data_IF_406686593563
#
_entry.id   IF_406686593563
#
_cell.length_a   1.000
_cell.length_b   1.000
_cell.length_c   1.000
_cell.angle_alpha   90.00
_cell.angle_beta   90.00
_cell.angle_gamma   90.00
#
_symmetry.space_group_name_H-M   'P 1'
#
loop_
_entity.id
_entity.type
_entity.pdbx_description
1 polymer ?
#
# COMPACT_ATOMS: atom_id res chain seq x y z
N UNK A 1 -20.92 -30.99 -15.12
CA UNK A 1 -20.29 -30.17 -15.10
C UNK A 1 -20.96 -30.28 -13.03
N UNK A 2 -19.96 -30.28 -12.46
CA UNK A 2 -19.87 -30.54 -11.12
C UNK A 2 -20.60 -29.11 -10.41
N UNK A 3 -21.36 -28.96 -9.47
CA UNK A 3 -21.70 -28.24 -8.36
C UNK A 3 -20.29 -27.25 -7.73
N UNK A 4 -19.93 -26.21 -7.43
CA UNK A 4 -19.35 -25.58 -6.26
C UNK A 4 -19.28 -26.38 -4.90
N UNK A 5 -18.29 -27.41 -4.79
CA UNK A 5 -18.38 -27.88 -3.28
C UNK A 5 -17.78 -26.84 -2.21
N UNK A 6 -17.46 -26.43 -2.61
CA UNK A 6 -16.90 -25.05 -0.82
C UNK A 6 -16.25 -24.35 -1.43
N UNK A 7 -16.38 -23.11 -0.78
CA UNK A 7 -16.38 -21.65 -0.75
C UNK A 7 -14.52 -21.42 -0.38
N UNK A 8 -13.82 -22.04 0.24
CA UNK A 8 -12.80 -21.98 0.63
C UNK A 8 -11.81 -20.93 -0.03
N UNK A 9 -11.49 -21.27 -1.50
CA UNK A 9 -10.66 -20.20 -2.47
C UNK A 9 -10.99 -19.35 -2.28
N UNK A 10 -12.20 -18.82 -2.55
CA UNK A 10 -12.67 -17.21 -2.66
C UNK A 10 -12.42 -16.80 -1.62
N UNK A 11 -12.49 -17.48 -0.08
CA UNK A 11 -12.58 -16.77 1.13
C UNK A 11 -11.17 -16.47 1.47
N UNK A 12 -10.35 -17.99 0.87
CA UNK A 12 -8.97 -17.64 1.36
C UNK A 12 -8.38 -16.36 0.82
N UNK A 13 -8.74 -15.81 -0.38
CA UNK A 13 -8.09 -14.54 -1.00
C UNK A 13 -9.19 -13.41 -0.31
N UNK A 14 -10.32 -13.33 -0.70
CA UNK A 14 -11.20 -12.09 -0.03
C UNK A 14 -10.70 -11.63 1.36
N UNK A 15 -10.44 -12.64 2.05
CA UNK A 15 -10.41 -11.93 3.64
C UNK A 15 -9.30 -11.36 3.41
N UNK A 16 -8.22 -11.36 2.61
CA UNK A 16 -7.11 -10.52 2.30
C UNK A 16 -7.09 -9.32 2.05
N UNK A 17 -8.36 -9.36 1.34
CA UNK A 17 -8.44 -7.89 0.81
C UNK A 17 -8.57 -6.89 1.71
N UNK A 18 -8.43 -5.92 1.70
CA UNK A 18 -8.22 -4.17 2.10
C UNK A 18 -9.59 -3.66 1.56
N UNK A 19 -10.82 -3.75 2.44
CA UNK A 19 -11.88 -3.21 1.56
C UNK A 19 -12.51 -2.27 2.69
N UNK A 20 -12.58 -0.96 1.28
CA UNK A 20 -13.60 -0.08 2.62
C UNK A 20 -14.93 -0.33 2.88
N UNK A 21 -15.72 -0.11 3.86
CA UNK A 21 -17.20 -0.13 4.03
C UNK A 21 -17.09 -2.11 4.53
N UNK A 22 -18.51 -2.19 3.75
CA UNK A 22 -18.88 -3.94 4.32
C UNK A 22 -18.39 -4.55 3.52
N UNK A 23 -17.75 -5.76 4.16
CA UNK A 23 -16.96 -6.52 3.07
C UNK A 23 -18.68 -7.32 2.48
N UNK A 24 -19.48 -7.97 2.72
CA UNK A 24 -20.58 -8.57 2.79
C UNK A 24 -21.35 -7.52 1.18
N UNK A 25 -21.30 -6.33 1.24
CA UNK A 25 -21.93 -5.42 0.26
C UNK A 25 -21.02 -5.89 -0.62
N UNK A 26 -19.53 -5.47 -0.28
CA UNK A 26 -18.59 -5.86 -1.59
C UNK A 26 -18.63 -6.85 -2.56
N UNK A 27 -18.58 -8.00 -1.71
CA UNK A 27 -19.05 -10.05 -1.90
C UNK A 27 -20.17 -9.79 -2.87
N UNK A 28 -21.09 -8.98 -2.71
CA UNK A 28 -22.34 -9.06 -3.34
C UNK A 28 -22.02 -8.49 -4.84
N UNK A 29 -21.09 -7.34 -5.05
CA UNK A 29 -21.08 -6.36 -5.74
C UNK A 29 -20.21 -7.03 -7.00
N UNK A 30 -19.22 -7.74 -6.19
CA UNK A 30 -18.53 -8.58 -7.14
C UNK A 30 -19.15 -9.60 -8.02
N UNK A 31 -19.95 -10.57 -6.69
CA UNK A 31 -20.95 -11.61 -7.62
C UNK A 31 -21.95 -11.37 -8.69
N UNK A 32 -22.59 -10.00 -8.49
CA UNK A 32 -23.16 -9.72 -9.32
C UNK A 32 -22.36 -9.22 -10.86
N UNK A 33 -20.63 -8.30 -10.72
CA UNK A 33 -20.39 -8.02 -11.42
C UNK A 33 -20.38 -9.57 -12.68
N UNK A 34 -19.66 -10.52 -11.88
CA UNK A 34 -19.26 -11.96 -12.32
C UNK A 34 -20.66 -12.69 -13.16
N UNK A 35 -21.60 -12.20 -12.85
CA UNK A 35 -22.80 -13.17 -12.95
C UNK A 35 -23.62 -12.19 -13.89
N UNK A 36 -22.83 -10.97 -14.44
CA UNK A 36 -23.94 -10.47 -15.22
C UNK A 36 -25.08 -9.98 -14.63
N UNK A 37 -25.27 -9.64 -13.82
CA UNK A 37 -26.43 -9.23 -12.41
C UNK A 37 -27.66 -10.14 -12.15
N UNK A 38 -26.95 -11.61 -12.42
CA UNK A 38 -28.07 -12.87 -12.61
C UNK A 38 -28.37 -13.23 -10.77
N UNK A 39 -27.19 -13.16 -10.25
CA UNK A 39 -27.29 -13.19 -8.85
C UNK A 39 -25.98 -12.71 -7.74
N UNK A 40 -26.65 -12.33 -6.59
CA UNK A 40 -25.54 -11.79 -5.26
C UNK A 40 -25.00 -13.23 -5.08
N UNK A 41 -25.19 -14.69 -5.05
CA UNK A 41 -25.13 -15.26 -4.20
C UNK A 41 -23.64 -16.64 -4.90
N UNK A 42 -22.96 -16.81 -3.98
CA UNK A 42 -21.83 -17.67 -4.29
C UNK A 42 -22.19 -19.12 -4.49
N UNK A 43 -23.54 -19.52 -4.06
CA UNK A 43 -23.90 -20.32 -4.31
C UNK A 43 -25.20 -20.59 -5.51
N UNK A 44 -25.40 -19.68 -6.09
CA UNK A 44 -25.71 -19.70 -7.72
C UNK A 44 -25.04 -19.77 -8.43
N UNK A 45 -23.95 -18.85 -8.67
CA UNK A 45 -22.77 -19.00 -9.58
C UNK A 45 -22.45 -20.36 -10.14
N UNK A 46 -22.47 -20.35 -11.54
CA UNK A 46 -21.99 -21.26 -12.56
C UNK A 46 -20.46 -21.31 -12.19
N UNK A 47 -19.92 -22.37 -12.14
CA UNK A 47 -18.21 -23.13 -12.07
C UNK A 47 -17.72 -22.35 -12.78
N UNK A 48 -18.13 -22.06 -13.91
CA UNK A 48 -16.95 -20.89 -14.54
C UNK A 48 -16.91 -19.54 -14.10
N UNK A 49 -17.98 -19.33 -13.50
CA UNK A 49 -18.24 -17.82 -13.22
C UNK A 49 -17.54 -17.43 -11.53
N UNK A 50 -17.22 -18.45 -11.31
CA UNK A 50 -16.68 -18.84 -9.99
C UNK A 50 -15.40 -18.74 -10.43
N UNK A 51 -14.67 -19.34 -10.72
CA UNK A 51 -13.31 -19.64 -11.12
C UNK A 51 -12.67 -18.68 -11.42
N UNK A 52 -13.43 -17.47 -12.68
CA UNK A 52 -12.86 -16.44 -13.20
C UNK A 52 -12.88 -14.87 -12.08
N UNK A 53 -13.98 -15.42 -10.88
CA UNK A 53 -14.57 -14.53 -9.77
C UNK A 53 -12.97 -15.09 -8.60
N UNK A 54 -12.71 -16.30 -8.35
CA UNK A 54 -11.61 -16.32 -7.67
C UNK A 54 -10.25 -16.03 -8.13
N UNK A 55 -10.10 -16.21 -9.34
CA UNK A 55 -8.62 -15.63 -10.05
C UNK A 55 -8.46 -14.54 -9.59
N UNK A 56 -9.39 -13.60 -10.32
CA UNK A 56 -9.09 -12.20 -10.05
C UNK A 56 -9.19 -11.34 -8.23
N UNK A 57 -9.97 -12.36 -7.49
CA UNK A 57 -9.90 -12.22 -5.80
C UNK A 57 -8.46 -12.40 -5.58
N UNK A 58 -7.85 -13.71 -6.29
CA UNK A 58 -6.47 -13.89 -5.96
C UNK A 58 -5.00 -12.86 -6.15
N UNK A 59 -5.55 -12.28 -7.95
CA UNK A 59 -4.84 -11.15 -8.06
C UNK A 59 -4.35 -10.22 -7.46
N UNK A 60 -5.82 -9.82 -7.14
CA UNK A 60 -6.13 -8.39 -6.24
C UNK A 60 -5.62 -8.69 -4.80
N UNK A 61 -5.80 -9.60 -4.27
CA UNK A 61 -4.78 -10.03 -2.94
C UNK A 61 -3.27 -9.97 -3.01
N UNK A 62 -2.75 -10.97 -3.92
CA UNK A 62 -1.75 -10.49 -4.42
C UNK A 62 -0.80 -9.01 -4.30
N UNK A 63 -1.69 -8.28 -5.36
CA UNK A 63 -1.08 -7.01 -5.16
C UNK A 63 -1.48 -6.26 -3.66
N UNK A 64 -2.74 -6.33 -2.97
CA UNK A 64 -2.42 -5.75 -1.70
C UNK A 64 -1.22 -6.36 -0.70
N UNK A 65 -1.19 -7.45 -1.02
CA UNK A 65 0.35 -8.10 -0.25
C UNK A 65 1.89 -7.27 -0.34
N UNK A 66 1.67 -7.42 -1.74
CA UNK A 66 2.91 -7.00 -2.70
C UNK A 66 3.08 -5.36 -2.20
N UNK A 67 1.73 -4.69 -2.21
CA UNK A 67 1.60 -3.36 -1.70
C UNK A 67 1.67 -3.18 -0.61
N UNK A 68 1.59 -3.61 0.70
CA UNK A 68 1.80 -3.65 2.10
C UNK A 68 3.24 -3.50 1.94
N UNK A 69 3.80 -4.92 1.52
CA UNK A 69 5.29 -5.12 1.77
C UNK A 69 6.10 -4.06 0.89
N UNK A 70 5.74 -3.48 0.11
CA UNK A 70 6.68 -2.20 -0.55
C UNK A 70 6.18 -1.09 0.64
N UNK A 71 5.21 -0.19 0.94
CA UNK A 71 4.83 0.50 1.64
C UNK A 71 5.74 0.05 3.24
N UNK A 72 5.74 -0.82 3.82
CA UNK A 72 6.30 -1.08 4.82
C UNK A 72 7.88 -0.79 4.78
N UNK A 73 8.51 -1.50 3.65
CA UNK A 73 9.84 -1.28 3.07
C UNK A 73 10.34 0.17 3.00
N UNK A 74 9.66 0.62 2.20
CA UNK A 74 9.63 2.27 2.56
C UNK A 74 10.09 3.41 3.34
N UNK A 75 8.68 3.14 4.41
CA UNK A 75 8.79 2.92 5.45
C UNK A 75 10.02 2.83 6.63
N UNK A 76 10.36 1.92 6.25
CA UNK A 76 11.39 1.74 7.36
C UNK A 76 12.71 2.32 6.79
N UNK A 77 12.85 2.47 5.23
CA UNK A 77 13.88 3.48 5.45
C UNK A 77 13.87 4.82 5.31
N UNK A 78 12.97 5.40 5.24
CA UNK A 78 12.41 6.61 5.83
C UNK A 78 12.68 6.87 7.05
N UNK A 79 12.69 6.02 7.77
CA UNK A 79 13.10 5.68 9.49
C UNK A 79 14.52 5.74 9.79
N UNK A 80 15.13 4.87 8.63
CA UNK A 80 16.31 4.99 8.46
C UNK A 80 16.72 6.72 8.57
N UNK A 81 16.62 7.10 7.25
CA UNK A 81 16.74 8.34 7.15
C UNK A 81 16.67 9.34 7.92
N UNK A 82 16.05 9.49 9.02
CA UNK A 82 15.38 10.21 9.87
C UNK A 82 13.90 11.27 10.35
N UNK A 83 13.38 10.11 9.61
CA UNK A 83 11.76 10.83 9.25
C UNK A 83 11.05 9.99 9.89
N UNK A 84 10.39 10.89 11.18
CA UNK A 84 9.65 10.43 12.48
C UNK A 84 7.85 9.29 11.30
N UNK A 85 8.40 8.56 10.87
CA UNK A 85 6.91 7.59 10.62
C UNK A 85 6.01 7.36 11.89
N UNK A 86 5.96 8.02 12.97
CA UNK A 86 4.30 7.88 13.73
C UNK A 86 3.96 8.59 13.38
N UNK A 87 4.11 10.02 12.42
CA UNK A 87 3.79 11.34 12.08
C UNK A 87 3.48 11.08 10.63
N UNK A 88 2.02 10.78 10.24
CA UNK A 88 1.64 11.25 8.66
C UNK A 88 2.00 12.45 8.55
N UNK A 89 1.92 13.56 8.87
CA UNK A 89 2.04 14.60 8.40
C UNK A 89 3.62 14.75 7.99
N UNK A 90 4.41 14.38 8.72
CA UNK A 90 5.80 14.21 8.62
C UNK A 90 6.42 13.48 7.25
N UNK A 91 5.63 12.24 7.31
CA UNK A 91 5.72 11.17 6.16
C UNK A 91 5.51 11.94 4.86
N UNK A 92 3.95 12.27 4.59
CA UNK A 92 3.58 12.97 3.22
C UNK A 92 4.57 14.72 3.00
N UNK A 93 5.06 15.14 4.26
CA UNK A 93 5.88 16.46 3.64
C UNK A 93 6.79 15.34 3.07
N UNK A 94 7.43 14.97 3.68
CA UNK A 94 8.65 14.11 3.04
C UNK A 94 8.76 13.52 1.47
N UNK A 95 7.37 12.78 1.05
CA UNK A 95 7.16 12.66 0.25
C UNK A 95 6.57 13.30 -0.71
N UNK A 96 6.23 14.56 -0.47
CA UNK A 96 5.90 15.48 -1.23
C UNK A 96 7.16 16.23 -2.17
N UNK A 97 8.69 16.26 -1.43
CA UNK A 97 9.56 16.77 -1.87
C UNK A 97 9.88 16.16 -2.92
N UNK A 98 9.93 17.31 -3.95
CA UNK A 98 10.15 16.79 -5.91
C UNK A 98 11.03 15.99 -6.14
N UNK A 99 12.55 15.90 -4.88
CA UNK A 99 13.12 15.06 -5.28
C UNK A 99 12.87 13.33 -4.65
N UNK A 100 11.63 13.01 -4.02
CA UNK A 100 11.49 12.04 -3.48
C UNK A 100 10.35 11.64 -4.44
N UNK A 101 8.99 11.70 -4.18
CA UNK A 101 7.66 10.93 -4.98
C UNK A 101 7.26 12.57 -5.10
N UNK A 102 7.15 13.48 -5.30
CA UNK A 102 6.32 14.47 -5.74
C UNK A 102 5.00 14.50 -5.39
N UNK A 103 4.57 13.45 -4.29
CA UNK A 103 2.92 13.45 -3.61
C UNK A 103 3.28 12.56 -2.57
N UNK A 104 1.80 12.91 -1.65
CA UNK A 104 1.30 11.85 -0.30
C UNK A 104 1.83 10.57 -0.34
N UNK A 105 2.11 10.13 0.66
CA UNK A 105 2.58 8.66 0.40
C UNK A 105 1.83 8.02 0.23
N UNK A 106 0.20 7.60 0.88
CA UNK A 106 -0.74 6.85 0.55
C UNK A 106 -1.09 7.28 -1.10
N UNK A 107 -0.80 7.95 -2.25
CA UNK A 107 -0.92 8.19 -3.46
C UNK A 107 -0.14 7.17 -4.13
N UNK A 108 0.87 6.75 -3.69
CA UNK A 108 2.15 6.27 -4.82
C UNK A 108 1.53 5.36 -5.02
N UNK A 109 1.79 4.80 -6.28
CA UNK A 109 1.37 3.23 -7.05
C UNK A 109 2.52 2.09 -6.27
N UNK A 110 2.29 1.34 -6.81
CA UNK A 110 2.81 -0.23 -6.41
C UNK A 110 4.37 0.40 -7.20
N UNK A 111 4.19 0.53 -8.88
CA UNK A 111 5.45 0.95 -9.23
C UNK A 111 6.52 2.29 -8.45
N UNK A 112 5.54 3.10 -8.02
CA UNK A 112 5.81 4.09 -7.59
C UNK A 112 6.89 4.16 -6.23
N UNK A 113 6.30 2.89 -5.51
CA UNK A 113 6.85 2.66 -4.51
C UNK A 113 8.04 2.06 -4.43
N UNK A 114 7.71 1.11 -5.43
CA UNK A 114 9.34 0.57 -5.79
C UNK A 114 10.76 1.08 -6.18
N UNK A 115 10.11 2.52 -7.27
CA UNK A 115 10.92 3.37 -7.76
C UNK A 115 11.59 4.49 -6.18
N UNK A 116 9.94 4.89 -5.28
CA UNK A 116 10.69 5.39 -3.71
C UNK A 116 12.04 4.39 -3.30
N UNK A 117 11.59 3.11 -3.44
CA UNK A 117 12.48 2.63 -2.36
C UNK A 117 14.09 2.40 -3.02
N UNK A 118 14.38 2.26 -4.30
CA UNK A 118 15.26 2.61 -4.83
C UNK A 118 15.99 3.69 -4.19
N UNK A 119 15.11 5.28 -4.39
CA UNK A 119 15.67 6.52 -4.04
C UNK A 119 16.33 6.67 -2.40
N UNK A 120 15.46 6.25 -2.07
CA UNK A 120 15.81 5.89 -0.70
C UNK A 120 16.52 5.33 -0.18
N UNK A 121 17.16 3.94 -0.93
CA UNK A 121 18.27 2.76 -0.46
C UNK A 121 19.30 4.28 -0.95
N UNK A 122 19.01 4.70 -2.02
CA UNK A 122 20.70 5.37 -2.31
C UNK A 122 21.29 6.57 -1.67
N UNK A 123 19.95 7.34 -1.36
CA UNK A 123 20.09 8.02 -0.43
C UNK A 123 20.21 7.98 1.26
N UNK A 124 20.36 6.35 1.80
CA UNK A 124 20.85 5.63 2.53
C UNK A 124 22.44 5.61 2.37
N UNK A 125 22.54 4.86 1.18
CA UNK A 125 23.97 5.02 0.94
C UNK A 125 24.81 5.69 0.49
N UNK A 126 24.81 6.87 0.52
CA UNK A 126 25.29 8.27 0.45
C UNK A 126 25.62 8.99 2.05
N UNK A 127 25.13 8.21 2.89
CA UNK A 127 24.54 8.73 4.14
C UNK A 127 23.76 9.93 4.50
N UNK A 128 23.35 10.05 3.25
CA UNK A 128 21.74 11.58 3.99
C UNK A 128 20.96 11.14 4.78
N UNK A 129 20.51 12.32 5.17
CA UNK A 129 19.75 11.80 6.99
C UNK A 129 19.10 13.68 6.96
N UNK A 130 17.61 13.01 6.91
CA UNK A 130 16.69 14.87 7.18
C UNK A 130 17.33 14.84 8.29
N UNK A 131 16.77 16.50 8.30
CA UNK A 131 17.09 17.43 9.17
C UNK A 131 16.39 17.04 10.08
N UNK A 132 16.18 16.47 11.24
CA UNK A 132 15.15 16.77 12.37
C UNK A 132 15.45 17.26 13.56
N UNK A 133 16.17 18.55 13.33
CA UNK A 133 16.85 19.98 14.25
C UNK A 133 16.02 20.85 14.15
N UNK A 134 14.87 21.02 13.42
CA UNK A 134 13.69 22.36 13.67
C UNK A 134 13.22 22.85 14.89
N UNK A 135 13.81 22.20 15.63
CA UNK A 135 13.37 22.53 16.68
C UNK A 135 14.41 23.41 17.59
N UNK A 136 14.43 23.74 16.73
CA UNK A 136 15.25 24.52 17.21
C UNK A 136 15.92 25.50 17.35
N UNK A 137 16.02 25.20 16.60
CA UNK A 137 17.27 25.39 16.64
C UNK A 137 17.41 25.41 16.60
N UNK A 138 18.03 25.55 16.60
CA UNK A 138 18.45 25.51 16.43
C UNK A 138 19.40 25.48 16.19
N UNK A 139 20.01 25.63 16.35
CA UNK A 139 20.19 24.86 15.38
C UNK A 139 20.88 24.27 14.75
N UNK A 140 21.51 24.61 15.21
CA UNK A 140 21.69 24.72 14.59
C UNK A 140 22.36 24.48 13.98
N UNK A 141 22.50 25.12 14.14
CA UNK A 141 23.09 25.03 13.86
C UNK A 141 23.67 24.61 13.40
N UNK A 142 24.10 24.79 14.42
CA UNK A 142 24.23 24.56 14.03
C UNK A 142 24.64 24.48 13.38
N UNK A 143 25.08 25.03 13.50
CA UNK A 143 25.19 24.73 13.37
C UNK A 143 25.53 24.69 12.66
N UNK A 144 25.64 25.02 13.16
CA UNK A 144 25.62 24.66 12.76
C UNK A 144 25.33 24.58 12.20
N UNK A 145 25.90 24.98 12.59
CA UNK A 145 24.89 24.53 12.84
C UNK A 145 24.94 24.24 11.63
N UNK A 146 25.32 24.62 12.45
CA UNK A 146 24.79 24.56 11.30
C UNK A 146 24.29 24.22 10.66
N UNK A 147 24.71 24.61 10.63
CA UNK A 147 24.54 24.41 10.33
C UNK A 147 24.14 24.18 9.36
N UNK A 148 24.34 24.81 9.90
CA UNK A 148 23.63 24.89 8.61
C UNK A 148 23.50 24.83 8.37
N UNK A 149 23.59 25.10 8.71
CA UNK A 149 22.80 24.76 8.64
C UNK A 149 22.53 24.46 8.16
#
# INVERSE_FOLDING_TARGET
MGSIENYARFYSSFNRLTIPGDKEDYKKVLILQYTDNRTDSLREMHTTEYIALCKSVEELAGYNVELKAQRSSCLKLMQELGVDTTDWHEINDFCKNARIAKMPFGRISLDGLKELRKRLFALKAKGWRRDTTKEPIYMLNLAGVLGKA
#
